data_IF_736943029902
#
_entry.id   IF_736943029902
#
_cell.length_a   1.000
_cell.length_b   1.000
_cell.length_c   1.000
_cell.angle_alpha   90.00
_cell.angle_beta   90.00
_cell.angle_gamma   90.00
#
_symmetry.space_group_name_H-M   'P 1'
#
loop_
_entity.id
_entity.type
_entity.pdbx_description
1 polymer ?
#
# COMPACT_ATOMS: atom_id res chain seq x y z
N UNK A 1 15.66 -1.04 -36.22
CA UNK A 1 14.57 -0.21 -36.26
C UNK A 1 14.82 0.87 -37.07
N UNK A 2 16.18 1.07 -38.04
CA UNK A 2 16.49 1.99 -38.82
C UNK A 2 16.39 1.67 -40.20
N UNK A 3 16.72 -0.07 -40.37
CA UNK A 3 16.74 -0.62 -41.54
C UNK A 3 14.87 -0.67 -42.59
N UNK A 4 14.38 -0.28 -41.30
CA UNK A 4 12.51 -0.35 -42.34
C UNK A 4 11.91 1.27 -42.71
N UNK A 5 12.79 1.80 -42.18
CA UNK A 5 12.74 3.81 -42.57
C UNK A 5 13.21 3.50 -44.19
N UNK A 6 13.91 2.78 -44.28
CA UNK A 6 15.24 3.01 -45.42
C UNK A 6 16.30 3.81 -45.25
N UNK A 7 16.70 4.84 -44.05
CA UNK A 7 17.56 5.23 -43.30
C UNK A 7 19.36 4.00 -42.57
N UNK A 8 20.12 5.29 -43.46
CA UNK A 8 21.12 4.50 -43.53
C UNK A 8 21.79 4.32 -41.96
N UNK A 9 22.33 3.23 -41.21
CA UNK A 9 22.61 2.92 -40.06
C UNK A 9 24.13 3.15 -39.61
N UNK A 10 25.09 3.57 -40.50
CA UNK A 10 25.95 3.62 -39.85
C UNK A 10 26.03 5.23 -39.30
N UNK A 11 26.98 5.47 -38.24
CA UNK A 11 27.79 6.37 -37.86
C UNK A 11 27.26 6.38 -36.37
N UNK A 12 27.70 7.98 -35.69
CA UNK A 12 27.26 7.61 -33.79
C UNK A 12 26.02 7.70 -33.86
N UNK A 13 25.42 8.06 -32.14
CA UNK A 13 24.16 8.18 -31.96
C UNK A 13 23.30 9.17 -32.72
N UNK A 14 24.58 10.28 -32.13
CA UNK A 14 23.60 11.95 -32.83
C UNK A 14 23.52 12.24 -33.85
N UNK A 15 24.45 11.05 -34.98
CA UNK A 15 24.22 11.57 -36.37
C UNK A 15 22.94 10.32 -36.95
N UNK A 16 22.50 9.22 -36.17
CA UNK A 16 21.44 8.73 -36.34
C UNK A 16 20.60 9.64 -35.87
N UNK A 17 20.22 9.93 -34.66
CA UNK A 17 19.56 11.10 -34.21
C UNK A 17 18.91 11.97 -35.23
N UNK A 18 20.25 12.54 -35.37
CA UNK A 18 19.70 13.67 -36.44
C UNK A 18 18.84 13.10 -38.29
N UNK A 19 19.50 11.75 -38.07
CA UNK A 19 18.71 11.38 -39.22
C UNK A 19 17.63 11.05 -39.22
N UNK A 20 16.81 11.13 -38.48
CA UNK A 20 15.56 10.25 -37.79
C UNK A 20 14.56 11.46 -37.88
N UNK A 21 15.06 12.90 -37.22
CA UNK A 21 14.38 13.91 -37.26
C UNK A 21 14.50 14.56 -38.25
N UNK A 22 15.10 14.22 -39.01
CA UNK A 22 15.34 14.92 -40.58
C UNK A 22 14.16 14.42 -41.43
N UNK A 23 14.16 13.14 -41.02
CA UNK A 23 12.75 12.13 -41.97
C UNK A 23 12.00 12.39 -41.84
N UNK A 24 11.56 12.47 -40.31
CA UNK A 24 9.92 13.08 -39.77
C UNK A 24 9.65 14.49 -40.20
N UNK A 25 10.68 15.54 -40.12
CA UNK A 25 10.15 16.99 -40.58
C UNK A 25 10.07 17.20 -42.29
N UNK A 26 11.15 16.25 -42.85
CA UNK A 26 10.59 16.58 -44.60
C UNK A 26 9.20 15.69 -44.68
N UNK A 27 8.44 14.71 -44.23
CA UNK A 27 7.26 14.56 -44.50
C UNK A 27 6.02 14.94 -44.04
N UNK A 28 6.15 15.95 -42.68
CA UNK A 28 5.43 16.92 -42.50
C UNK A 28 4.99 17.99 -43.27
N UNK A 29 5.72 18.05 -44.61
CA UNK A 29 5.36 19.36 -45.62
C UNK A 29 4.77 18.51 -46.68
N UNK A 30 4.65 17.72 -46.42
CA UNK A 30 3.56 17.16 -47.79
C UNK A 30 2.27 16.44 -47.32
N UNK A 31 1.71 17.17 -46.70
CA UNK A 31 -0.41 17.01 -46.60
C UNK A 31 -1.15 17.96 -47.27
N UNK A 32 -0.76 17.80 -48.65
CA UNK A 32 -2.08 19.32 -48.96
C UNK A 32 -3.74 18.80 -48.08
N UNK A 33 -4.50 20.19 -47.38
CA UNK A 33 -5.62 20.14 -47.03
C UNK A 33 -6.50 20.57 -48.34
N UNK A 34 -7.25 19.47 -48.36
CA UNK A 34 -8.63 20.11 -48.92
C UNK A 34 -9.77 21.13 -48.02
N UNK A 35 -10.25 22.29 -48.85
CA UNK A 35 -11.39 22.74 -47.90
C UNK A 35 -12.69 22.86 -47.69
N UNK A 36 -13.08 22.98 -46.38
CA UNK A 36 -14.55 23.12 -46.18
C UNK A 36 -15.22 24.19 -47.20
N UNK A 37 -16.29 23.91 -47.53
CA UNK A 37 -17.25 24.56 -48.14
C UNK A 37 -18.87 24.53 -47.11
N UNK A 38 -18.84 25.56 -46.28
CA UNK A 38 -20.34 25.61 -46.18
C UNK A 38 -20.82 26.49 -46.92
N UNK A 39 -22.31 26.09 -47.22
CA UNK A 39 -23.96 27.06 -47.42
C UNK A 39 -24.77 26.40 -47.70
N UNK A 40 -25.95 25.87 -46.50
CA UNK A 40 -27.46 26.65 -46.65
C UNK A 40 -28.39 25.97 -48.01
N UNK A 41 -29.72 25.74 -47.31
CA UNK A 41 -30.44 24.37 -47.53
C UNK A 41 -31.81 24.51 -48.51
N UNK A 42 -32.29 23.54 -48.95
CA UNK A 42 -33.07 23.64 -49.76
C UNK A 42 -34.51 22.61 -48.93
N UNK A 43 -35.10 23.76 -49.03
CA UNK A 43 -36.63 22.95 -48.47
C UNK A 43 -37.36 21.89 -49.80
N UNK A 44 -38.00 21.03 -49.06
CA UNK A 44 -39.23 20.15 -50.21
C UNK A 44 -40.31 19.62 -49.43
N UNK A 45 -41.24 19.99 -49.55
CA UNK A 45 -42.56 19.71 -48.38
C UNK A 45 -43.04 17.85 -49.03
N UNK A 46 -44.02 17.66 -47.74
CA UNK A 46 -44.14 16.47 -47.86
C UNK A 46 -45.59 16.11 -48.63
N UNK A 47 -45.96 14.84 -49.47
CA UNK A 47 -47.08 14.03 -49.88
C UNK A 47 -47.39 13.10 -49.28
N UNK A 48 -48.91 13.66 -48.67
CA UNK A 48 -49.56 12.45 -47.99
C UNK A 48 -50.22 11.30 -48.99
N UNK A 49 -50.73 10.11 -48.51
CA UNK A 49 -51.53 9.32 -49.46
C UNK A 49 -51.81 8.06 -49.07
N UNK A 50 -53.06 7.17 -49.36
CA UNK A 50 -53.66 6.48 -48.32
C UNK A 50 -53.76 4.78 -48.25
N UNK A 51 -53.60 4.48 -46.97
CA UNK A 51 -54.65 2.98 -46.85
C UNK A 51 -53.78 1.65 -47.07
N UNK A 52 -54.47 0.89 -46.37
CA UNK A 52 -55.82 0.21 -46.02
C UNK A 52 -55.02 -0.39 -44.64
N UNK A 53 -56.28 -0.45 -43.27
CA UNK A 53 -56.68 -1.02 -42.18
C UNK A 53 -57.32 -2.61 -42.12
N UNK A 54 -56.42 -3.58 -41.39
CA UNK A 54 -57.49 -4.54 -40.62
C UNK A 54 -57.15 -5.41 -40.16
N UNK A 55 -57.10 -6.10 -39.06
CA UNK A 55 -57.63 -5.62 -37.46
C UNK A 55 -56.44 -6.10 -36.93
N UNK A 56 -57.57 -5.51 -35.47
CA UNK A 56 -57.07 -5.70 -34.12
C UNK A 56 -57.76 -6.89 -33.03
N UNK A 57 -57.06 -7.91 -32.67
CA UNK A 57 -57.17 -8.90 -31.66
C UNK A 57 -56.75 -8.70 -30.24
N UNK A 58 -57.36 -8.61 -29.71
CA UNK A 58 -57.50 -8.60 -27.98
C UNK A 58 -56.53 -9.10 -27.00
N UNK A 59 -56.56 -8.53 -25.96
CA UNK A 59 -55.45 -8.45 -25.17
C UNK A 59 -55.52 -9.91 -24.43
N UNK A 60 -54.66 -9.98 -23.74
CA UNK A 60 -54.29 -11.37 -22.82
C UNK A 60 -53.64 -10.46 -21.40
N UNK A 61 -53.85 -10.12 -20.23
CA UNK A 61 -53.12 -9.39 -18.97
C UNK A 61 -52.20 -10.28 -18.29
N UNK A 62 -51.17 -9.43 -18.56
CA UNK A 62 -49.61 -9.86 -17.89
C UNK A 62 -49.62 -8.84 -17.25
N UNK A 63 -49.71 -9.80 -16.05
CA UNK A 63 -49.53 -9.02 -15.05
C UNK A 63 -48.11 -8.99 -14.84
N UNK A 64 -47.56 -7.74 -14.52
CA UNK A 64 -46.32 -7.04 -14.25
C UNK A 64 -46.20 -6.51 -12.82
N UNK A 65 -46.04 -7.94 -12.25
CA UNK A 65 -45.24 -7.67 -10.74
C UNK A 65 -44.07 -6.52 -10.64
N UNK A 66 -44.09 -5.48 -10.28
CA UNK A 66 -43.08 -4.47 -10.06
C UNK A 66 -42.04 -5.20 -9.58
N UNK A 67 -41.25 -5.42 -10.17
CA UNK A 67 -39.67 -5.58 -9.85
C UNK A 67 -39.08 -4.37 -8.81
N UNK A 68 -39.25 -4.57 -7.51
CA UNK A 68 -38.87 -3.69 -6.49
C UNK A 68 -37.73 -3.40 -6.41
N UNK A 69 -37.07 -2.54 -7.31
CA UNK A 69 -35.06 -2.65 -7.46
C UNK A 69 -34.97 -1.75 -6.55
N UNK A 70 -34.02 -2.33 -5.55
CA UNK A 70 -33.35 -1.20 -4.18
C UNK A 70 -33.49 -0.23 -4.65
N UNK A 71 -34.07 0.81 -4.27
CA UNK A 71 -33.68 2.14 -4.22
C UNK A 71 -32.99 2.62 -3.28
N UNK A 72 -31.64 1.83 -3.76
CA UNK A 72 -30.38 2.65 -2.92
C UNK A 72 -30.50 3.94 -2.95
N UNK A 73 -30.54 4.28 -1.20
CA UNK A 73 -30.47 5.97 -0.63
C UNK A 73 -29.11 6.42 -1.94
N UNK A 74 -29.94 6.94 -2.76
CA UNK A 74 -28.82 7.57 -3.49
C UNK A 74 -28.30 8.85 -3.04
N UNK A 75 -27.49 8.86 -1.89
CA UNK A 75 -26.92 10.20 -1.12
C UNK A 75 -25.47 10.52 -2.20
N UNK A 76 -25.47 11.58 -3.14
CA UNK A 76 -24.53 11.68 -4.42
C UNK A 76 -23.28 11.44 -3.66
N UNK A 77 -22.10 10.54 -4.52
CA UNK A 77 -21.23 9.90 -3.20
C UNK A 77 -19.84 11.57 -3.56
N UNK A 78 -19.68 12.18 -2.43
CA UNK A 78 -18.86 13.60 -2.44
C UNK A 78 -17.58 12.76 -2.41
N UNK A 79 -17.13 12.95 -3.28
CA UNK A 79 -15.62 12.69 -3.49
C UNK A 79 -14.36 13.46 -2.21
N UNK A 80 -14.90 14.59 -2.22
CA UNK A 80 -14.34 14.86 -0.58
C UNK A 80 -14.53 14.82 0.24
N UNK A 81 -15.20 14.00 0.86
CA UNK A 81 -15.01 12.98 2.06
C UNK A 81 -13.98 11.58 2.06
N UNK A 82 -14.16 11.71 0.87
CA UNK A 82 -12.87 10.81 1.01
C UNK A 82 -11.37 10.83 1.58
N UNK A 83 -10.95 11.67 1.87
CA UNK A 83 -9.61 12.28 2.04
C UNK A 83 -8.88 11.79 1.89
N UNK A 84 -8.56 11.14 0.54
CA UNK A 84 -7.26 11.08 -0.24
C UNK A 84 -7.00 12.17 -0.88
N UNK A 85 -5.87 12.98 -1.19
CA UNK A 85 -5.04 14.02 -1.75
C UNK A 85 -3.53 13.59 -2.41
N UNK A 86 -3.78 13.76 -3.23
CA UNK A 86 -2.15 13.49 -4.48
C UNK A 86 -1.70 15.35 -4.86
N UNK A 87 -0.35 15.13 -4.27
CA UNK A 87 0.50 16.47 -4.86
C UNK A 87 1.25 16.27 -5.81
N UNK A 88 1.64 14.89 -6.34
CA UNK A 88 2.73 14.88 -7.23
C UNK A 88 3.51 14.35 -6.38
N UNK A 89 3.63 14.37 -5.56
CA UNK A 89 5.15 13.81 -4.49
C UNK A 89 4.77 12.29 -3.57
N UNK A 90 5.49 11.46 -3.42
CA UNK A 90 4.99 9.85 -2.59
C UNK A 90 4.85 8.44 -3.82
N UNK A 91 4.21 7.69 -3.46
CA UNK A 91 3.27 6.39 -4.29
C UNK A 91 2.41 7.06 -5.42
N UNK A 92 2.98 7.31 -6.85
CA UNK A 92 1.33 7.37 -7.09
C UNK A 92 0.13 6.16 -7.62
N UNK A 93 1.33 4.85 -7.33
CA UNK A 93 0.72 3.70 -7.53
C UNK A 93 -0.44 3.44 -6.15
N UNK A 94 0.25 3.44 -5.42
CA UNK A 94 -1.32 3.42 -3.93
C UNK A 94 -2.02 4.33 -3.96
N UNK A 95 -1.78 5.56 -4.98
CA UNK A 95 -2.64 7.00 -5.16
C UNK A 95 -4.10 6.29 -5.76
N UNK A 96 -3.51 5.69 -7.35
CA UNK A 96 -4.18 4.88 -8.03
C UNK A 96 -5.38 4.23 -7.19
N UNK A 97 -4.36 3.09 -6.63
CA UNK A 97 -5.02 1.92 -6.03
C UNK A 97 -6.17 2.21 -4.57
N UNK A 98 -6.03 3.21 -4.08
CA UNK A 98 -6.43 3.85 -3.27
C UNK A 98 -8.10 4.29 -4.03
N UNK A 99 -7.83 4.76 -4.86
CA UNK A 99 -8.82 5.71 -5.88
C UNK A 99 -9.88 4.53 -6.31
N UNK A 100 -9.18 3.60 -6.95
CA UNK A 100 -10.24 1.97 -7.33
C UNK A 100 -10.75 1.70 -6.41
N UNK A 101 -10.01 1.26 -5.31
CA UNK A 101 -11.22 0.71 -4.06
C UNK A 101 -11.87 1.16 -3.45
N UNK A 102 -11.80 3.05 -3.49
CA UNK A 102 -13.13 3.93 -3.10
C UNK A 102 -14.53 3.71 -4.21
N UNK A 103 -14.09 3.91 -5.17
CA UNK A 103 -14.92 3.65 -6.57
C UNK A 103 -15.44 2.32 -6.57
N UNK A 104 -15.33 1.48 -6.03
CA UNK A 104 -15.47 -0.07 -6.03
C UNK A 104 -16.80 0.24 -4.46
N UNK A 105 -16.13 0.66 -3.35
CA UNK A 105 -16.91 0.79 -2.14
C UNK A 105 -17.98 1.55 -2.07
N UNK A 106 -17.97 2.62 -2.97
CA UNK A 106 -19.27 3.71 -3.29
C UNK A 106 -19.99 3.38 -4.30
N UNK A 107 -19.36 2.40 -5.52
CA UNK A 107 -20.38 1.86 -6.27
C UNK A 107 -20.16 3.03 -7.32
N UNK A 108 -19.13 3.70 -7.36
CA UNK A 108 -19.06 4.95 -8.45
C UNK A 108 -18.38 4.18 -9.88
N UNK A 109 -18.42 4.77 -10.99
CA UNK A 109 -18.30 4.44 -12.51
C UNK A 109 -16.63 5.13 -11.97
N UNK A 110 -16.03 4.70 -12.80
CA UNK A 110 -14.36 5.41 -12.78
C UNK A 110 -14.60 6.30 -13.40
N UNK A 111 -15.16 6.68 -14.95
CA UNK A 111 -15.55 7.22 -15.93
C UNK A 111 -16.07 8.40 -14.84
N UNK A 112 -17.07 8.53 -14.31
CA UNK A 112 -17.71 9.79 -13.27
C UNK A 112 -16.80 10.16 -12.48
N UNK A 113 -15.58 9.83 -12.53
CA UNK A 113 -14.77 10.70 -11.05
C UNK A 113 -13.99 11.39 -11.86
N UNK A 114 -13.80 11.46 -12.90
CA UNK A 114 -13.08 12.44 -13.74
C UNK A 114 -13.58 13.99 -13.79
N UNK A 115 -14.48 14.69 -13.70
CA UNK A 115 -15.09 15.72 -13.65
C UNK A 115 -14.82 16.18 -11.98
N UNK A 116 -14.72 14.89 -11.14
CA UNK A 116 -14.58 15.64 -9.19
C UNK A 116 -12.94 15.22 -8.85
N UNK A 117 -12.24 14.73 -9.52
CA UNK A 117 -10.56 14.60 -9.69
C UNK A 117 -9.98 15.27 -9.02
N UNK A 118 -9.94 16.93 -9.52
CA UNK A 118 -9.31 18.04 -9.33
C UNK A 118 -9.47 17.94 -7.48
N UNK A 119 -10.51 17.93 -6.74
CA UNK A 119 -11.25 17.93 -5.73
C UNK A 119 -9.71 16.88 -4.82
N UNK A 120 -9.57 15.62 -5.52
CA UNK A 120 -7.77 14.99 -4.81
C UNK A 120 -6.74 15.22 -5.13
N UNK A 121 -6.37 16.46 -6.08
CA UNK A 121 -5.35 16.75 -6.42
C UNK A 121 -5.15 18.12 -5.92
N UNK A 122 -3.50 18.06 -5.37
CA UNK A 122 -2.80 19.21 -4.89
C UNK A 122 -2.09 19.57 -5.69
N UNK A 123 -1.57 21.32 -5.55
CA UNK A 123 0.09 21.19 -5.54
C UNK A 123 0.41 20.88 -7.22
N UNK A 124 1.84 20.32 -7.77
CA UNK A 124 2.02 20.39 -9.28
C UNK A 124 1.03 19.08 -9.64
N UNK A 125 0.38 18.12 -9.38
CA UNK A 125 -0.41 17.11 -9.68
C UNK A 125 -1.93 17.88 -10.29
N UNK A 126 -2.72 18.78 -9.24
CA UNK A 126 -3.05 19.77 -9.66
C UNK A 126 -3.19 20.69 -11.13
N UNK A 127 -2.04 21.25 -11.00
CA UNK A 127 -1.26 22.00 -12.23
C UNK A 127 -1.05 20.86 -13.48
N UNK A 128 -0.92 20.00 -13.19
CA UNK A 128 -0.59 18.62 -14.62
C UNK A 128 -2.09 18.29 -15.01
N UNK A 129 -2.91 18.23 -14.31
CA UNK A 129 -4.22 17.50 -14.56
C UNK A 129 -4.93 18.79 -15.02
N UNK A 130 -4.88 20.19 -14.95
CA UNK A 130 -5.34 21.33 -15.61
C UNK A 130 -4.85 21.48 -16.84
N UNK A 131 -3.99 21.01 -17.22
CA UNK A 131 -3.04 20.88 -18.24
C UNK A 131 -3.31 20.19 -19.56
N UNK A 132 -3.73 18.55 -18.43
CA UNK A 132 -4.18 17.89 -19.93
C UNK A 132 -5.80 16.97 -19.85
N UNK A 133 -6.44 18.16 -19.11
CA UNK A 133 -8.10 17.72 -18.78
C UNK A 133 -8.32 17.56 -19.94
N UNK A 134 -8.68 18.28 -20.87
CA UNK A 134 -9.37 17.93 -22.56
C UNK A 134 -8.53 16.91 -22.93
N UNK A 135 -7.69 16.32 -22.76
CA UNK A 135 -7.37 14.80 -23.26
C UNK A 135 -7.80 13.46 -22.74
N UNK A 136 -8.84 13.56 -22.07
CA UNK A 136 -9.70 12.55 -21.57
C UNK A 136 -10.91 12.44 -21.39
N UNK A 137 -11.62 11.54 -22.14
CA UNK A 137 -12.61 11.49 -22.14
C UNK A 137 -13.36 10.57 -20.73
N UNK A 138 -12.26 9.25 -20.57
CA UNK A 138 -12.65 8.35 -20.27
C UNK A 138 -11.44 7.82 -18.81
N UNK A 139 -11.46 7.00 -17.80
CA UNK A 139 -10.83 7.12 -16.34
C UNK A 139 -9.56 6.12 -17.04
N UNK A 140 -9.37 5.19 -18.39
CA UNK A 140 -8.51 4.30 -18.99
C UNK A 140 -7.17 5.36 -19.72
N UNK A 141 -7.97 6.76 -20.18
CA UNK A 141 -6.73 7.85 -21.14
C UNK A 141 -6.44 8.37 -20.28
N UNK A 142 -6.95 9.01 -18.77
CA UNK A 142 -6.40 9.73 -17.70
C UNK A 142 -5.06 8.61 -16.97
N UNK A 143 -5.28 7.29 -16.52
CA UNK A 143 -4.66 6.53 -15.80
C UNK A 143 -3.07 6.17 -17.07
N UNK A 144 -3.65 6.47 -18.47
CA UNK A 144 -2.20 5.70 -19.32
C UNK A 144 -1.31 7.22 -18.75
N UNK A 145 -2.01 8.22 -19.04
CA UNK A 145 -1.17 8.98 -18.80
C UNK A 145 -0.78 9.65 -17.33
N UNK A 146 -1.37 9.53 -16.92
CA UNK A 146 -0.60 9.26 -15.45
C UNK A 146 0.23 8.52 -14.78
N UNK A 147 0.34 7.50 -15.56
CA UNK A 147 1.40 6.52 -15.32
C UNK A 147 2.50 6.96 -16.16
N UNK A 148 2.44 7.38 -17.24
CA UNK A 148 3.09 8.19 -18.09
C UNK A 148 4.51 9.21 -17.40
N UNK A 149 3.17 9.85 -16.65
CA UNK A 149 4.07 10.89 -16.08
C UNK A 149 4.54 10.93 -14.44
N UNK A 150 3.72 10.02 -13.62
CA UNK A 150 4.16 9.85 -12.33
C UNK A 150 5.15 8.88 -12.25
N UNK A 151 4.81 7.71 -12.98
CA UNK A 151 5.72 6.44 -12.86
C UNK A 151 7.15 6.34 -13.21
N UNK A 152 8.23 5.37 -12.75
CA UNK A 152 9.40 5.25 -13.19
C UNK A 152 9.35 5.25 -14.50
N UNK A 153 10.14 4.95 -16.18
CA UNK A 153 10.11 4.25 -17.08
C UNK A 153 10.16 3.26 -17.23
N UNK A 154 11.04 2.78 -16.31
CA UNK A 154 11.42 1.26 -16.13
C UNK A 154 10.92 0.45 -14.89
N UNK A 155 9.01 1.02 -14.59
CA UNK A 155 8.89 0.76 -13.44
C UNK A 155 8.46 -0.69 -13.18
N UNK A 156 8.09 -1.49 -14.08
CA UNK A 156 7.82 -2.80 -14.41
C UNK A 156 9.02 -3.68 -14.11
N UNK A 157 10.09 -3.48 -14.88
CA UNK A 157 11.59 -3.81 -14.72
C UNK A 157 11.86 -3.95 -12.99
N UNK A 158 11.73 -2.55 -12.50
CA UNK A 158 12.59 -2.47 -11.46
C UNK A 158 11.34 -2.92 -10.53
N UNK A 159 10.18 -3.27 -10.19
CA UNK A 159 9.63 -4.12 -9.69
C UNK A 159 9.83 -5.85 -9.46
N UNK A 160 10.28 -5.88 -10.86
CA UNK A 160 11.08 -7.54 -11.19
C UNK A 160 12.01 -7.53 -10.57
N UNK A 161 12.98 -6.39 -10.32
CA UNK A 161 14.23 -6.32 -9.22
C UNK A 161 13.93 -6.46 -7.89
N UNK A 162 12.73 -5.54 -7.70
CA UNK A 162 12.28 -5.40 -6.03
C UNK A 162 11.49 -6.83 -5.60
N UNK A 163 11.13 -7.53 -6.60
CA UNK A 163 10.46 -8.95 -6.21
C UNK A 163 11.80 -9.99 -6.20
N UNK A 164 12.49 -9.47 -7.49
CA UNK A 164 13.97 -10.43 -6.92
C UNK A 164 14.70 -10.33 -5.56
N UNK A 165 14.63 -9.24 -4.81
CA UNK A 165 15.68 -9.01 -3.71
C UNK A 165 15.02 -9.46 -2.48
N UNK A 166 13.39 -8.89 -2.48
CA UNK A 166 12.58 -9.09 -1.51
C UNK A 166 12.64 -10.45 -1.09
N UNK A 167 13.50 -11.20 -0.49
CA UNK A 167 13.79 -12.67 0.31
C UNK A 167 13.19 -12.50 1.84
N UNK A 168 12.68 -13.30 2.56
CA UNK A 168 12.45 -13.13 4.01
C UNK A 168 13.41 -12.93 4.73
N UNK A 169 13.42 -12.23 5.81
CA UNK A 169 14.43 -11.78 6.94
C UNK A 169 14.36 -12.79 8.16
N UNK A 170 15.79 -13.54 8.72
CA UNK A 170 15.93 -14.38 9.57
C UNK A 170 14.58 -14.12 10.35
N UNK A 171 14.40 -13.64 10.87
CA UNK A 171 13.28 -12.42 12.56
C UNK A 171 12.35 -11.87 11.45
N UNK A 172 11.89 -12.18 10.85
CA UNK A 172 10.91 -11.85 9.45
C UNK A 172 9.22 -12.51 9.85
N UNK A 173 8.52 -12.58 10.17
CA UNK A 173 7.24 -13.91 9.99
C UNK A 173 6.92 -13.53 8.39
N UNK A 174 6.58 -15.11 8.64
CA UNK A 174 6.40 -15.30 7.13
C UNK A 174 4.68 -14.61 6.74
N UNK A 175 3.97 -14.29 7.79
CA UNK A 175 2.95 -13.16 7.12
C UNK A 175 3.45 -11.94 6.69
N UNK A 176 3.93 -11.00 7.16
CA UNK A 176 4.90 -9.88 7.03
C UNK A 176 5.71 -10.08 5.57
N UNK A 177 6.49 -10.97 5.23
CA UNK A 177 7.07 -11.71 4.38
C UNK A 177 6.06 -11.78 2.90
N UNK A 178 4.95 -12.40 3.21
CA UNK A 178 4.10 -13.06 2.37
C UNK A 178 3.20 -11.38 1.65
N UNK A 179 2.70 -10.26 2.95
CA UNK A 179 2.16 -9.72 1.99
C UNK A 179 2.87 -8.66 1.39
N UNK A 180 4.06 -8.45 1.61
CA UNK A 180 5.17 -7.71 1.27
C UNK A 180 5.26 -7.76 -0.21
N UNK A 181 5.58 -9.39 -0.43
CA UNK A 181 6.05 -10.04 -1.72
C UNK A 181 4.66 -10.25 -2.42
N UNK A 182 3.79 -10.38 -1.86
CA UNK A 182 2.07 -10.36 -2.55
C UNK A 182 1.99 -8.99 -3.04
N UNK A 183 1.99 -7.72 -2.41
CA UNK A 183 2.53 -6.55 -2.82
C UNK A 183 2.95 -6.14 -4.42
N UNK A 184 3.99 -6.22 -4.10
CA UNK A 184 4.60 -6.42 -5.44
C UNK A 184 4.27 -7.19 -6.78
N UNK A 185 4.12 -8.17 -6.43
CA UNK A 185 3.73 -9.54 -7.26
C UNK A 185 1.97 -8.80 -7.87
N UNK A 186 1.53 -7.85 -7.02
CA UNK A 186 0.44 -7.59 -7.50
C UNK A 186 0.43 -6.65 -8.36
N UNK A 187 1.10 -5.42 -7.98
CA UNK A 187 1.58 -4.10 -8.48
C UNK A 187 2.56 -4.61 -9.77
N UNK A 188 2.95 -5.62 -10.00
CA UNK A 188 3.35 -5.69 -11.36
C UNK A 188 2.49 -6.45 -11.96
N UNK A 189 1.37 -7.16 -11.93
CA UNK A 189 0.17 -7.47 -12.40
C UNK A 189 0.43 -8.57 -13.54
N UNK A 190 1.91 -8.68 -14.19
CA UNK A 190 1.85 -9.32 -15.52
C UNK A 190 2.42 -10.90 -15.27
N UNK A 191 2.11 -11.46 -14.24
CA UNK A 191 2.92 -12.59 -13.79
C UNK A 191 1.81 -13.77 -13.67
N UNK A 192 1.93 -14.70 -14.07
CA UNK A 192 0.71 -15.92 -13.32
C UNK A 192 0.75 -16.66 -12.44
N UNK A 193 -0.36 -17.28 -11.94
CA UNK A 193 -0.38 -17.65 -10.66
C UNK A 193 1.06 -18.81 -9.84
N UNK A 194 0.91 -19.45 -10.71
CA UNK A 194 2.47 -20.45 -10.80
C UNK A 194 3.76 -19.47 -10.60
N UNK A 195 4.04 -18.58 -11.19
CA UNK A 195 5.03 -17.95 -11.44
C UNK A 195 5.21 -17.19 -9.88
N UNK A 196 4.08 -16.46 -9.77
CA UNK A 196 3.52 -15.47 -8.45
C UNK A 196 4.46 -16.61 -6.88
N UNK A 197 3.63 -18.07 -7.21
CA UNK A 197 3.99 -19.18 -6.08
C UNK A 197 5.67 -19.38 -6.12
N UNK A 198 5.82 -19.13 -7.47
CA UNK A 198 7.71 -19.88 -7.55
C UNK A 198 8.01 -18.55 -6.97
N UNK A 199 8.34 -17.52 -6.84
CA UNK A 199 8.32 -16.11 -6.47
C UNK A 199 8.45 -16.69 -5.03
N UNK A 200 7.30 -16.64 -4.45
CA UNK A 200 6.93 -16.89 -2.79
C UNK A 200 7.94 -17.72 -2.25
N UNK A 201 7.91 -18.99 -3.15
CA UNK A 201 8.64 -20.08 -2.24
C UNK A 201 10.41 -19.72 -2.86
N UNK A 202 10.76 -19.16 -3.70
CA UNK A 202 12.09 -19.48 -3.49
C UNK A 202 12.56 -18.02 -3.09
N UNK A 203 12.06 -17.21 -2.99
CA UNK A 203 12.50 -15.63 -1.86
C UNK A 203 12.14 -16.01 -0.16
N UNK A 204 11.80 -17.51 -0.22
CA UNK A 204 11.33 -18.19 1.53
C UNK A 204 12.96 -18.17 1.75
N UNK A 205 12.86 -18.04 3.35
CA UNK A 205 14.24 -18.23 4.03
C UNK A 205 14.72 -19.74 4.01
N UNK A 206 15.67 -20.18 3.52
CA UNK A 206 16.30 -21.41 3.10
C UNK A 206 15.89 -22.76 3.91
N UNK A 207 15.85 -22.12 5.71
CA UNK A 207 14.91 -22.88 6.47
C UNK A 207 14.03 -23.75 6.13
N UNK A 208 13.25 -22.72 5.74
CA UNK A 208 12.08 -23.43 5.72
C UNK A 208 11.66 -24.03 4.15
N UNK A 209 12.23 -23.62 3.44
CA UNK A 209 12.73 -24.63 2.07
C UNK A 209 13.06 -26.02 2.15
N UNK A 210 13.98 -26.09 3.24
CA UNK A 210 14.21 -27.32 3.38
C UNK A 210 13.65 -28.54 3.97
N UNK A 211 12.39 -28.01 4.78
CA UNK A 211 11.31 -28.67 5.07
C UNK A 211 10.44 -28.80 4.47
N UNK A 212 10.01 -28.00 3.23
CA UNK A 212 8.96 -27.90 2.22
C UNK A 212 8.97 -28.97 0.96
N UNK A 213 8.54 -29.20 0.66
CA UNK A 213 7.97 -30.21 -0.62
C UNK A 213 7.74 -29.16 -2.14
N UNK A 214 8.00 -28.81 -2.60
CA UNK A 214 7.45 -27.73 -3.64
C UNK A 214 6.56 -28.81 -4.85
N UNK A 215 6.20 -29.39 -5.09
CA UNK A 215 5.20 -30.53 -4.89
C UNK A 215 3.90 -30.32 -4.30
N UNK A 216 3.66 -30.19 -3.02
CA UNK A 216 2.99 -30.04 -2.69
C UNK A 216 2.08 -28.65 -2.33
N UNK A 217 2.33 -27.31 -2.99
CA UNK A 217 2.47 -26.35 -2.76
C UNK A 217 1.75 -25.83 -4.09
N UNK A 218 0.28 -25.83 -4.13
CA UNK A 218 -0.88 -25.12 -5.21
C UNK A 218 -1.00 -23.61 -5.08
N UNK A 219 -0.83 -22.70 -4.24
CA UNK A 219 -1.14 -21.73 -4.11
C UNK A 219 -0.41 -21.20 -2.68
N UNK A 220 -0.67 -19.67 -2.54
CA UNK A 220 -0.13 -18.98 -1.38
C UNK A 220 -0.64 -19.21 -0.27
N UNK A 221 -1.44 -20.05 0.14
CA UNK A 221 -2.64 -20.36 1.06
C UNK A 221 -2.31 -21.54 1.61
N UNK A 222 -2.19 -22.16 0.94
CA UNK A 222 -0.77 -24.02 1.03
C UNK A 222 0.46 -23.56 1.56
N UNK A 223 1.19 -22.45 1.03
CA UNK A 223 2.28 -22.33 1.52
C UNK A 223 2.02 -21.43 2.69
N UNK A 224 1.41 -20.52 3.09
CA UNK A 224 1.59 -20.09 4.06
C UNK A 224 1.38 -21.10 5.48
N UNK A 225 0.18 -21.73 5.32
CA UNK A 225 -0.15 -22.57 5.88
C UNK A 225 0.86 -23.70 6.37
N UNK A 226 1.53 -24.37 5.32
CA UNK A 226 2.51 -25.32 5.64
C UNK A 226 3.97 -24.23 6.21
N UNK A 227 4.04 -23.05 6.21
CA UNK A 227 5.43 -22.37 6.86
C UNK A 227 4.57 -21.96 8.47
N UNK A 228 3.82 -21.91 8.76
CA UNK A 228 3.02 -21.14 9.93
C UNK A 228 3.25 -22.70 11.17
N UNK A 229 3.11 -23.73 10.41
CA UNK A 229 2.83 -24.59 11.33
C UNK A 229 4.28 -25.10 11.29
N UNK A 230 5.50 -25.11 10.50
CA UNK A 230 6.73 -25.14 10.59
C UNK A 230 7.63 -24.18 11.55
N UNK A 231 6.84 -23.02 11.91
CA UNK A 231 7.41 -21.68 12.18
C UNK A 231 6.90 -22.57 14.12
N UNK A 232 5.72 -23.39 14.15
CA UNK A 232 5.30 -23.85 15.50
C UNK A 232 6.26 -24.40 15.96
N UNK A 233 6.37 -25.55 14.84
CA UNK A 233 7.43 -26.54 15.47
C UNK A 233 8.46 -26.29 15.79
N UNK A 234 9.32 -25.59 15.02
CA UNK A 234 11.06 -25.02 15.49
C UNK A 234 10.69 -23.95 16.77
N UNK A 235 9.81 -23.48 16.94
CA UNK A 235 9.67 -22.69 18.56
C UNK A 235 9.27 -23.89 19.27
N UNK A 236 8.24 -24.69 19.03
CA UNK A 236 8.47 -25.85 20.07
C UNK A 236 9.68 -26.34 20.61
N UNK A 237 10.58 -26.96 19.24
CA UNK A 237 11.85 -27.58 19.43
C UNK A 237 13.36 -26.29 20.56
N UNK A 238 12.81 -25.25 20.29
CA UNK A 238 13.72 -24.33 20.62
C UNK A 238 12.79 -24.03 21.94
N UNK A 239 11.83 -24.38 22.62
CA UNK A 239 11.26 -24.28 24.06
C UNK A 239 12.39 -24.78 25.05
N UNK A 240 13.08 -24.31 25.96
CA UNK A 240 14.03 -24.96 26.84
C UNK A 240 12.91 -26.14 27.70
N UNK A 241 13.02 -27.41 27.66
CA UNK A 241 12.74 -28.72 28.59
C UNK A 241 13.22 -28.06 30.01
N UNK A 242 12.86 -27.85 30.39
CA UNK A 242 12.92 -27.22 32.35
C UNK A 242 12.11 -26.43 32.91
N UNK A 243 11.33 -27.43 33.08
CA UNK A 243 10.58 -27.48 34.44
C UNK A 243 11.52 -28.04 35.36
N UNK A 244 11.97 -27.35 36.56
CA UNK A 244 13.06 -28.04 37.52
C UNK A 244 11.89 -29.47 38.26
N UNK A 245 12.29 -30.75 38.20
CA UNK A 245 11.80 -31.93 39.33
C UNK A 245 11.62 -31.06 40.48
N UNK A 246 10.52 -31.17 40.92
CA UNK A 246 9.86 -30.95 42.25
C UNK A 246 9.15 -32.00 42.85
N UNK A 247 10.90 -32.98 43.29
CA UNK A 247 10.06 -33.93 43.91
C UNK A 247 9.54 -33.69 45.35
N UNK A 248 8.01 -34.39 45.36
CA UNK A 248 7.52 -34.44 46.25
C UNK A 248 8.03 -34.44 47.95
N UNK A 249 7.82 -33.75 48.59
CA UNK A 249 8.05 -34.62 50.33
C UNK A 249 6.70 -33.56 51.42
N UNK A 250 6.26 -35.01 51.59
CA UNK A 250 4.84 -34.38 52.62
C UNK A 250 4.51 -33.27 53.37
N UNK A 251 3.02 -33.01 53.26
CA UNK A 251 3.19 -32.15 53.87
C UNK A 251 2.87 -31.91 56.19
N UNK A 252 3.05 -31.04 56.46
CA UNK A 252 2.31 -30.86 57.83
C UNK A 252 2.74 -29.39 58.56
N UNK A 253 1.35 -28.19 57.66
CA UNK A 253 0.63 -27.10 58.78
C UNK A 253 1.31 -26.56 59.69
N UNK A 254 0.95 -25.17 60.02
CA UNK A 254 -0.28 -24.76 60.29
C UNK A 254 -0.07 -23.28 59.58
N UNK A 255 -0.99 -22.81 59.52
CA UNK A 255 -2.39 -21.58 59.35
C UNK A 255 -2.11 -20.39 59.72
N UNK A 256 -2.36 -19.36 59.57
CA UNK A 256 -3.70 -18.36 59.35
C UNK A 256 -3.83 -17.42 58.37
N UNK A 257 -4.76 -17.53 58.12
CA UNK A 257 -5.63 -16.75 56.99
C UNK A 257 -5.90 -14.89 57.64
N UNK A 258 -5.76 -13.84 57.26
CA UNK A 258 -6.98 -13.02 55.72
C UNK A 258 -7.10 -12.86 55.07
N UNK A 259 -7.37 -13.04 53.55
CA UNK A 259 -8.53 -12.02 53.12
C UNK A 259 -7.92 -10.94 52.50
N UNK A 260 -8.35 -10.22 51.09
CA UNK A 260 -9.19 -10.59 50.40
C UNK A 260 -8.81 -10.10 48.76
N UNK A 261 -9.21 -10.65 47.65
CA UNK A 261 -9.31 -10.51 46.18
C UNK A 261 -10.01 -9.02 46.45
N UNK A 262 -9.40 -8.04 45.43
CA UNK A 262 -10.67 -8.26 43.80
C UNK A 262 -9.65 -8.23 42.59
N UNK A 263 -9.68 -8.65 41.63
CA UNK A 263 -9.67 -8.59 40.34
C UNK A 263 -9.90 -7.71 39.70
N UNK A 264 -8.93 -7.10 39.03
CA UNK A 264 -9.18 -6.00 37.64
C UNK A 264 -9.31 -7.02 36.13
N UNK A 265 -10.59 -6.51 35.49
CA UNK A 265 -10.74 -6.70 34.41
C UNK A 265 -10.39 -6.16 33.13
N UNK A 266 -9.94 -6.92 31.74
CA UNK A 266 -10.02 -6.15 30.48
C UNK A 266 -10.15 -4.98 29.94
N UNK A 267 -8.92 -4.19 29.40
CA UNK A 267 -9.32 -2.90 28.66
C UNK A 267 -8.85 -3.19 27.49
N UNK A 268 -9.30 -3.52 25.66
CA UNK A 268 -9.74 -2.96 25.00
C UNK A 268 -8.34 -2.21 24.90
N UNK A 269 -7.75 -2.76 23.57
CA UNK A 269 -6.83 -1.48 22.38
C UNK A 269 -7.36 -0.48 21.40
N UNK A 270 -8.05 0.97 21.84
CA UNK A 270 -8.11 1.59 20.46
C UNK A 270 -7.47 2.83 20.68
N UNK A 271 -6.60 3.38 19.50
CA UNK A 271 -5.03 4.15 19.42
C UNK A 271 -5.87 6.04 19.43
N UNK A 272 -5.07 6.87 19.56
CA UNK A 272 -5.43 8.26 19.47
C UNK A 272 -3.93 9.05 19.41
N UNK A 273 -3.69 9.59 18.12
CA UNK A 273 -2.46 10.68 17.73
C UNK A 273 -3.40 12.06 18.74
N UNK A 274 -1.96 12.43 18.88
CA UNK A 274 -1.91 14.61 18.47
C UNK A 274 -1.43 14.75 19.43
N UNK A 275 0.27 15.13 19.16
CA UNK A 275 0.51 16.42 19.72
C UNK A 275 -0.30 17.79 20.19
N UNK A 276 0.22 18.08 21.81
CA UNK A 276 0.08 19.69 22.45
C UNK A 276 1.04 19.75 23.29
N UNK A 277 1.47 21.13 23.20
CA UNK A 277 2.61 21.95 23.63
C UNK A 277 1.98 22.14 25.19
N UNK A 278 2.83 21.85 25.96
CA UNK A 278 2.23 22.29 27.31
C UNK A 278 3.04 23.45 27.83
N UNK A 279 2.65 24.63 28.44
CA UNK A 279 3.07 25.56 29.01
C UNK A 279 3.32 25.46 30.43
N UNK A 280 4.63 26.37 31.07
CA UNK A 280 5.39 26.07 32.37
C UNK A 280 4.51 25.73 33.58
N UNK A 281 4.84 24.48 34.11
CA UNK A 281 4.86 24.41 35.65
C UNK A 281 4.83 22.73 36.29
N UNK A 282 4.94 22.20 35.73
CA UNK A 282 5.09 20.70 36.04
C UNK A 282 6.12 19.69 35.92
N UNK A 283 7.20 18.83 37.09
CA UNK A 283 8.11 18.17 36.46
C UNK A 283 8.17 17.18 35.84
N UNK A 284 7.92 17.51 34.25
CA UNK A 284 7.73 15.90 33.40
C UNK A 284 9.37 15.68 33.84
N UNK A 285 9.09 14.06 34.13
CA UNK A 285 10.17 12.91 34.27
C UNK A 285 10.61 12.95 32.73
N UNK A 286 11.63 14.24 32.17
CA UNK A 286 11.87 13.66 31.07
C UNK A 286 12.88 13.04 30.83
N UNK A 287 12.55 12.05 29.80
CA UNK A 287 13.42 10.20 29.24
C UNK A 287 15.17 11.06 29.23
N UNK A 288 16.23 10.69 30.06
CA UNK A 288 17.25 10.36 29.88
C UNK A 288 17.93 9.81 29.06
N UNK A 289 18.64 10.31 28.12
CA UNK A 289 19.53 10.03 26.80
C UNK A 289 20.48 8.90 27.47
N UNK A 290 20.60 7.62 27.44
CA UNK A 290 21.27 6.18 27.89
C UNK A 290 22.54 6.21 27.02
N UNK A 291 22.89 7.56 26.38
CA UNK A 291 24.04 7.51 25.76
C UNK A 291 25.17 8.97 26.21
N UNK A 292 24.53 9.50 27.06
CA UNK A 292 25.09 10.93 27.73
C UNK A 292 24.75 11.31 29.14
N UNK A 293 23.55 10.62 29.23
CA UNK A 293 22.91 11.09 30.66
C UNK A 293 22.35 12.12 30.84
N UNK A 294 22.12 12.88 29.83
CA UNK A 294 21.45 14.53 29.65
C UNK A 294 19.92 14.48 29.24
N UNK A 295 18.64 14.88 30.07
CA UNK A 295 17.46 15.07 29.53
C UNK A 295 17.01 15.54 28.00
N UNK A 296 16.01 15.65 27.36
CA UNK A 296 15.71 16.42 26.61
C UNK A 296 15.46 15.80 25.13
N UNK A 297 16.42 14.94 24.97
CA UNK A 297 16.56 14.22 23.95
C UNK A 297 16.99 12.36 23.67
N UNK A 298 16.48 11.73 22.53
CA UNK A 298 16.84 10.47 22.54
C UNK A 298 17.94 9.99 21.90
N UNK A 299 18.50 8.66 22.36
CA UNK A 299 20.14 8.20 22.11
C UNK A 299 20.19 8.50 20.76
N UNK A 300 19.70 8.24 19.54
CA UNK A 300 19.71 8.59 18.17
C UNK A 300 19.91 10.44 17.65
N UNK A 301 19.44 10.89 19.00
CA UNK A 301 19.44 12.90 18.76
C UNK A 301 21.09 12.89 19.29
N UNK A 302 21.80 11.80 20.07
CA UNK A 302 22.78 12.57 20.91
C UNK A 302 23.88 12.61 20.21
N UNK A 303 24.33 13.83 20.54
CA UNK A 303 26.02 14.22 19.35
C UNK A 303 26.83 14.09 20.70
N UNK A 304 26.55 13.98 21.60
CA UNK A 304 27.43 13.50 22.99
C UNK A 304 28.28 12.30 22.80
N UNK A 305 29.76 12.33 23.46
CA UNK A 305 30.47 11.21 24.01
C UNK A 305 29.64 10.12 24.68
N UNK A 306 29.61 8.71 24.44
CA UNK A 306 29.17 8.04 25.36
C UNK A 306 29.94 7.40 26.37
N UNK A 307 29.00 7.95 27.73
CA UNK A 307 29.30 7.95 28.93
C UNK A 307 28.70 6.07 29.05
N UNK A 308 29.23 5.33 29.98
CA UNK A 308 28.85 4.27 30.58
C UNK A 308 27.65 4.43 31.97
N UNK A 309 26.92 4.11 31.99
CA UNK A 309 25.79 4.53 33.66
C UNK A 309 25.05 3.25 33.58
N UNK A 310 24.74 3.10 35.06
CA UNK A 310 24.38 2.60 35.53
C UNK A 310 22.67 2.83 35.17
N UNK A 311 21.53 1.68 34.91
CA UNK A 311 20.38 2.04 34.38
C UNK A 311 19.43 1.57 35.83
N UNK A 312 19.97 0.99 36.71
CA UNK A 312 19.53 0.93 38.21
C UNK A 312 19.45 2.43 38.84
N UNK A 313 20.46 2.81 39.30
CA UNK A 313 21.27 3.82 40.20
C UNK A 313 21.36 4.79 39.66
N UNK A 314 21.80 5.54 38.47
CA UNK A 314 22.53 6.31 37.25
C UNK A 314 24.16 6.85 37.69
N UNK A 315 24.73 6.17 38.29
CA UNK A 315 26.14 6.02 38.46
C UNK A 315 26.74 6.23 37.28
N UNK A 316 27.86 7.15 36.44
CA UNK A 316 28.55 6.88 35.73
C UNK A 316 29.78 6.28 35.74
N UNK A 317 30.09 5.56 34.81
CA UNK A 317 31.24 4.83 34.51
C UNK A 317 31.37 3.58 34.94
N UNK A 318 29.93 2.86 35.72
CA UNK A 318 29.77 1.54 35.75
C UNK A 318 28.73 1.37 35.14
N UNK A 319 28.47 -0.30 34.36
CA UNK A 319 27.51 -0.72 33.40
C UNK A 319 26.68 -1.65 34.90
N UNK A 320 24.97 -1.21 34.59
CA UNK A 320 24.20 -2.32 35.47
C UNK A 320 24.88 -3.58 35.58
N UNK A 321 25.29 -4.23 35.04
CA UNK A 321 25.92 -5.60 35.23
C UNK A 321 26.65 -6.03 36.53
N UNK A 322 27.67 -4.67 36.82
CA UNK A 322 28.85 -4.34 37.54
C UNK A 322 28.63 -3.70 38.70
N UNK A 323 27.64 -3.09 38.67
CA UNK A 323 26.60 -2.09 39.60
C UNK A 323 26.11 -2.98 40.86
N UNK A 324 26.75 -2.08 42.20
CA UNK A 324 26.81 -3.09 43.29
C UNK A 324 25.22 -2.88 43.87
N UNK A 325 24.03 -2.00 42.91
CA UNK A 325 22.65 -1.57 43.65
C UNK A 325 21.86 -2.48 43.43
N UNK A 326 21.53 -3.07 44.62
CA UNK A 326 20.31 -3.82 44.33
C UNK A 326 19.03 -3.49 43.83
N UNK A 327 17.88 -3.84 43.31
CA UNK A 327 16.66 -3.57 42.89
C UNK A 327 15.88 -3.24 44.27
N UNK A 328 16.10 -1.57 44.66
CA UNK A 328 14.99 -1.46 45.62
C UNK A 328 14.98 0.18 45.79
N UNK A 329 16.31 0.59 46.48
CA UNK A 329 16.53 1.48 46.83
C UNK A 329 16.65 2.95 45.36
N UNK A 330 15.33 2.77 44.80
CA UNK A 330 15.42 3.87 44.29
C UNK A 330 15.63 5.28 44.82
N UNK A 331 15.94 6.07 45.54
CA UNK A 331 16.12 7.74 46.05
C UNK A 331 17.81 8.45 45.95
N UNK A 332 18.28 9.73 45.63
CA UNK A 332 19.26 9.75 45.13
C UNK A 332 20.35 10.17 45.72
N UNK A 333 21.69 9.99 45.15
CA UNK A 333 22.03 11.25 45.99
C UNK A 333 23.21 12.03 45.01
N UNK A 334 22.81 12.76 44.27
CA UNK A 334 23.66 14.21 43.57
C UNK A 334 24.51 14.35 44.03
N UNK A 335 25.96 14.91 43.50
CA UNK A 335 26.60 16.35 43.86
C UNK A 335 26.33 16.96 43.24
#
# INVERSE_FOLDING_TARGET
MLSGFGLDATGTVEELRRRVVKFFRDRATDTPVPPVQTSTPNVLVPLSGPGPSVPVLTQVPATSVPVSTPERSSRPVRVQDWRVTFNGKGDPVAFLERIEELCDSDGVDADQLLPHLPGLLQGEAAAWFRNNRQRWCDWKGFVTDFRLFYFPVSYQEDLKVEISRRLQRPTEPVTTYLTELQTLLRRHGNLQPDQQLSWMYRNLLPEYRLHLKRSGLTDAATLLRSVRELEAVLREQTRPTGKPDKQTAPAEVPTSRPTTRPTPPERTTAPKTSAAIPAPGQPSSTPLCWRCGQAGHFRHECTGSAKIICSRCRKEAVMSKDCPCQPGNARGSAP
#
